data_IF_057910786286
#
_entry.id   IF_057910786286
#
_cell.length_a   1.000
_cell.length_b   1.000
_cell.length_c   1.000
_cell.angle_alpha   90.00
_cell.angle_beta   90.00
_cell.angle_gamma   90.00
#
_symmetry.space_group_name_H-M   'P 1'
#
loop_
_entity.id
_entity.type
_entity.pdbx_description
1 polymer ?
#
# COMPACT_ATOMS: atom_id res chain seq x y z
N UNK A 1 49.47 25.06 49.65
CA UNK A 1 49.32 25.26 48.71
C UNK A 1 48.85 24.05 48.00
N UNK A 2 47.67 23.68 47.14
CA UNK A 2 46.96 22.79 46.07
C UNK A 2 46.43 23.49 45.42
N UNK A 3 46.99 23.46 44.28
CA UNK A 3 46.04 23.91 43.11
C UNK A 3 45.20 22.69 42.18
N UNK A 4 44.13 23.00 42.56
CA UNK A 4 43.24 22.45 41.81
C UNK A 4 43.33 22.68 39.87
N UNK A 5 43.34 21.66 39.48
CA UNK A 5 43.81 21.82 38.02
C UNK A 5 42.04 21.67 37.80
N UNK A 6 41.08 23.22 36.94
CA UNK A 6 40.36 23.10 36.10
C UNK A 6 40.27 22.49 35.16
N UNK A 7 39.96 21.33 35.01
CA UNK A 7 39.18 20.13 34.19
C UNK A 7 38.68 20.53 32.98
N UNK A 8 38.72 21.53 32.31
CA UNK A 8 37.94 21.91 30.82
C UNK A 8 38.09 21.28 29.58
N UNK A 9 37.54 19.62 30.24
CA UNK A 9 37.38 18.69 28.63
C UNK A 9 36.39 19.78 28.23
N UNK A 10 36.56 20.56 27.00
CA UNK A 10 35.97 20.88 26.02
C UNK A 10 35.81 20.18 25.21
N UNK A 11 34.80 19.09 24.85
CA UNK A 11 34.06 18.14 23.73
C UNK A 11 34.39 18.58 22.56
N UNK A 12 35.00 19.76 21.94
CA UNK A 12 34.78 19.89 20.84
C UNK A 12 35.85 19.23 19.16
N UNK A 13 35.15 18.23 19.36
CA UNK A 13 36.06 16.88 18.44
C UNK A 13 35.26 17.66 17.12
N UNK A 14 36.33 18.09 16.58
CA UNK A 14 36.60 18.91 15.65
C UNK A 14 35.94 18.05 14.54
N UNK A 15 34.50 18.42 13.84
CA UNK A 15 34.04 17.71 12.90
C UNK A 15 34.91 16.89 11.43
N UNK A 16 35.04 16.05 11.15
CA UNK A 16 36.21 15.83 10.36
C UNK A 16 35.79 15.78 8.98
N UNK A 17 36.97 16.51 8.09
CA UNK A 17 36.43 16.77 6.99
C UNK A 17 35.67 16.28 6.03
N UNK A 18 35.55 15.32 6.11
CA UNK A 18 34.47 14.02 5.27
C UNK A 18 33.48 14.09 5.56
N UNK A 19 32.93 15.28 6.91
CA UNK A 19 31.36 15.15 7.18
C UNK A 19 30.81 16.69 6.87
N UNK A 20 32.12 17.45 7.03
CA UNK A 20 31.83 18.75 6.18
C UNK A 20 31.61 18.59 4.88
N UNK A 21 32.15 17.78 3.91
CA UNK A 21 32.24 17.79 2.96
C UNK A 21 30.66 16.99 1.94
N UNK A 22 30.41 16.09 3.23
CA UNK A 22 28.94 14.97 3.19
C UNK A 22 27.86 16.44 3.44
N UNK A 23 27.91 17.41 4.16
CA UNK A 23 27.42 18.40 4.22
C UNK A 23 27.25 19.11 3.14
N UNK A 24 28.07 19.53 2.19
CA UNK A 24 27.84 20.29 1.11
C UNK A 24 27.48 19.04 -0.01
N UNK A 25 27.58 18.48 -0.02
CA UNK A 25 27.28 16.91 -1.14
C UNK A 25 25.48 16.86 -0.75
N UNK A 26 25.08 16.74 0.33
CA UNK A 26 23.76 17.51 0.66
C UNK A 26 22.73 17.95 -0.27
N UNK A 27 23.55 19.22 -0.90
CA UNK A 27 22.61 20.44 -1.32
C UNK A 27 22.64 20.15 -2.96
N UNK A 28 22.84 18.51 -3.19
CA UNK A 28 23.06 18.31 -4.91
C UNK A 28 21.90 17.03 -4.73
N UNK A 29 21.29 16.67 -5.77
CA UNK A 29 20.31 15.88 -6.19
C UNK A 29 21.14 14.43 -6.09
N UNK A 30 22.15 14.52 -6.64
CA UNK A 30 22.99 13.23 -6.28
C UNK A 30 24.81 13.67 -6.13
N UNK A 31 25.64 12.67 -5.17
CA UNK A 31 26.84 12.29 -4.87
C UNK A 31 27.41 13.05 -6.83
N UNK A 32 26.93 12.45 -7.81
CA UNK A 32 27.51 12.38 -9.46
C UNK A 32 27.42 13.60 -9.79
N UNK A 33 26.23 14.27 -9.05
CA UNK A 33 25.96 15.70 -9.71
C UNK A 33 26.90 16.79 -8.41
N UNK A 34 27.28 16.40 -7.69
CA UNK A 34 28.13 17.11 -6.89
C UNK A 34 29.52 17.06 -7.24
N UNK A 35 29.93 15.75 -8.15
CA UNK A 35 31.33 15.94 -8.16
C UNK A 35 31.20 16.81 -10.00
N UNK A 36 30.39 16.58 -10.97
CA UNK A 36 30.47 17.56 -11.80
C UNK A 36 30.41 19.11 -11.52
N UNK A 37 29.48 19.14 -10.62
CA UNK A 37 29.59 20.97 -10.19
C UNK A 37 31.07 20.84 -9.73
N UNK A 38 31.62 20.22 -9.37
CA UNK A 38 32.87 20.63 -8.70
C UNK A 38 34.02 20.51 -9.26
N UNK A 39 34.02 19.61 -10.61
CA UNK A 39 35.21 19.52 -11.55
C UNK A 39 36.49 17.97 -10.49
N UNK A 40 35.02 17.05 -10.28
CA UNK A 40 36.18 16.21 -9.20
C UNK A 40 35.47 15.01 -9.90
N UNK A 41 36.05 14.06 -9.99
CA UNK A 41 36.32 12.28 -10.58
C UNK A 41 35.55 11.92 -9.08
N UNK A 42 34.04 11.58 -9.91
CA UNK A 42 32.99 11.10 -9.01
C UNK A 42 33.75 9.69 -8.28
N UNK A 43 34.45 8.87 -8.39
CA UNK A 43 35.41 7.82 -8.12
C UNK A 43 35.79 8.03 -7.00
N UNK A 44 36.42 9.36 -7.27
CA UNK A 44 37.24 10.13 -5.90
C UNK A 44 36.20 10.40 -5.00
N UNK A 45 35.38 10.99 -4.91
CA UNK A 45 34.13 11.66 -4.23
C UNK A 45 33.92 10.27 -3.65
N UNK A 46 33.47 9.46 -4.30
CA UNK A 46 32.48 8.29 -3.64
C UNK A 46 33.83 7.61 -2.95
N UNK A 47 35.19 7.26 -2.93
CA UNK A 47 36.29 6.91 -2.17
C UNK A 47 36.45 7.63 -0.78
N UNK A 48 35.47 8.46 -0.23
CA UNK A 48 35.66 9.21 1.17
C UNK A 48 34.41 8.44 1.51
N UNK A 49 33.54 8.16 1.12
CA UNK A 49 31.82 7.28 1.60
C UNK A 49 32.32 5.80 1.25
N UNK A 50 33.16 5.17 1.10
CA UNK A 50 33.81 3.44 1.51
C UNK A 50 33.73 3.54 2.89
N UNK A 51 32.98 2.65 3.50
CA UNK A 51 33.40 2.04 4.72
C UNK A 51 34.78 1.59 5.35
N UNK A 52 35.67 1.97 4.35
CA UNK A 52 37.29 1.35 5.14
C UNK A 52 37.57 2.83 5.96
N UNK A 53 37.69 1.89 7.21
CA UNK A 53 38.54 2.27 7.96
C UNK A 53 40.04 2.53 7.84
N UNK A 54 41.15 3.29 7.56
CA UNK A 54 41.17 4.94 7.91
C UNK A 54 41.08 5.68 7.02
N UNK A 55 39.49 6.26 6.59
CA UNK A 55 39.44 7.47 5.13
C UNK A 55 39.97 7.90 5.40
N UNK A 56 40.31 7.96 4.09
CA UNK A 56 41.94 8.73 3.48
C UNK A 56 41.63 10.22 3.99
N UNK A 57 42.52 11.02 4.04
CA UNK A 57 41.96 12.21 4.27
C UNK A 57 42.21 13.21 3.13
N UNK A 58 41.57 13.97 2.51
CA UNK A 58 41.28 14.69 1.22
C UNK A 58 42.61 15.40 0.85
N UNK A 59 43.09 15.54 -0.81
CA UNK A 59 44.07 16.33 -0.77
C UNK A 59 44.17 17.71 -0.93
N UNK A 60 44.65 18.76 -0.09
CA UNK A 60 44.04 20.34 -0.01
C UNK A 60 43.91 20.92 -1.27
N UNK A 61 44.57 20.02 -3.08
CA UNK A 61 43.68 20.87 -4.32
C UNK A 61 42.31 20.22 -4.20
N UNK A 62 41.95 19.21 -3.84
CA UNK A 62 40.36 19.01 -3.82
C UNK A 62 39.72 19.62 -3.10
N UNK A 63 39.83 20.21 -1.91
CA UNK A 63 39.10 20.81 -0.32
C UNK A 63 39.43 22.46 -1.42
N UNK A 64 40.16 23.10 -1.92
CA UNK A 64 40.39 24.03 -2.87
C UNK A 64 39.06 24.16 -3.79
N UNK A 65 39.28 22.81 -4.76
CA UNK A 65 37.88 22.95 -5.75
C UNK A 65 36.49 22.99 -5.53
N UNK A 66 36.32 22.38 -4.01
CA UNK A 66 34.89 22.46 -3.36
C UNK A 66 34.88 23.14 -2.73
N UNK A 67 35.72 24.33 -2.49
CA UNK A 67 35.79 25.33 -1.46
C UNK A 67 35.41 26.60 -2.41
N UNK A 68 35.90 26.57 -3.88
CA UNK A 68 35.46 27.44 -4.68
C UNK A 68 34.29 27.31 -5.34
N UNK A 69 33.77 26.36 -5.62
CA UNK A 69 32.86 26.14 -6.15
C UNK A 69 31.68 25.95 -5.47
N UNK A 70 32.23 26.22 -3.89
CA UNK A 70 30.72 26.07 -3.01
C UNK A 70 30.89 27.32 -2.25
N UNK A 71 31.99 28.41 -2.58
CA UNK A 71 31.81 29.47 -2.14
C UNK A 71 32.27 29.62 -0.44
N UNK A 72 32.87 28.60 -0.32
CA UNK A 72 33.30 28.27 1.46
C UNK A 72 34.66 28.52 1.84
N UNK A 73 35.35 28.95 2.71
CA UNK A 73 36.76 28.93 2.97
C UNK A 73 37.46 27.71 3.30
N UNK A 74 38.41 27.65 2.44
CA UNK A 74 39.37 26.06 2.31
C UNK A 74 39.76 25.89 3.94
N UNK A 75 39.95 26.73 5.20
CA UNK A 75 39.95 26.42 6.27
C UNK A 75 38.71 26.09 6.90
N UNK A 76 37.85 26.72 6.68
CA UNK A 76 36.94 25.81 7.57
C UNK A 76 36.26 24.75 6.78
N UNK A 77 36.36 24.38 5.61
CA UNK A 77 36.05 22.98 5.22
C UNK A 77 37.52 22.17 5.73
N UNK A 78 39.07 22.41 5.51
CA UNK A 78 40.15 21.68 6.31
C UNK A 78 40.10 21.47 7.55
N UNK A 79 39.31 22.49 8.49
CA UNK A 79 40.02 22.70 9.74
C UNK A 79 38.76 22.67 10.55
N UNK A 80 37.63 23.23 9.88
CA UNK A 80 36.39 23.84 10.94
C UNK A 80 36.38 24.74 11.08
N UNK A 81 37.52 25.36 11.22
CA UNK A 81 37.70 26.81 12.27
C UNK A 81 37.11 28.11 11.00
N UNK A 82 36.55 28.99 11.18
CA UNK A 82 35.69 30.12 10.40
C UNK A 82 34.58 29.80 10.19
N UNK A 83 34.04 30.73 9.72
CA UNK A 83 32.05 31.20 9.10
C UNK A 83 31.92 29.63 8.40
N UNK A 84 31.07 29.28 9.11
CA UNK A 84 30.09 28.21 8.34
C UNK A 84 29.59 28.53 6.82
N UNK A 85 29.61 27.73 6.29
CA UNK A 85 28.34 28.36 5.07
C UNK A 85 27.66 28.60 5.69
N UNK A 86 26.65 29.73 5.79
CA UNK A 86 25.24 29.89 6.26
C UNK A 86 24.35 28.83 5.93
N UNK A 87 24.10 27.63 6.59
CA UNK A 87 22.84 26.88 5.94
C UNK A 87 21.58 27.62 5.81
N UNK A 88 21.26 28.09 3.93
CA UNK A 88 20.89 27.55 3.87
C UNK A 88 19.67 26.71 4.05
N UNK A 89 18.98 26.78 5.51
CA UNK A 89 18.26 25.80 6.00
C UNK A 89 17.14 25.81 4.96
N UNK A 90 17.00 25.77 4.31
CA UNK A 90 15.75 24.90 3.68
C UNK A 90 15.21 24.33 4.40
N UNK A 91 14.28 24.55 5.31
CA UNK A 91 13.39 23.48 6.26
C UNK A 91 13.21 22.05 5.49
N UNK A 92 13.55 21.04 6.18
CA UNK A 92 13.66 19.58 5.98
C UNK A 92 12.43 19.52 6.13
N UNK A 93 11.15 19.78 5.81
CA UNK A 93 10.14 18.91 5.68
C UNK A 93 9.67 19.05 4.37
N UNK A 94 10.51 18.47 3.37
CA UNK A 94 10.51 18.04 2.09
C UNK A 94 9.20 16.91 2.33
N UNK A 95 7.93 17.80 1.52
CA UNK A 95 7.20 16.62 0.98
C UNK A 95 7.28 15.74 0.33
N UNK A 96 6.71 14.72 0.33
CA UNK A 96 6.84 13.77 -0.86
C UNK A 96 6.78 13.57 -2.53
N UNK A 97 5.93 15.43 -2.62
CA UNK A 97 5.66 16.06 -3.72
C UNK A 97 6.72 16.75 -4.51
N UNK A 98 7.32 17.35 -3.08
CA UNK A 98 8.71 17.97 -3.51
C UNK A 98 9.77 16.87 -4.23
N UNK A 99 9.64 16.09 -3.80
CA UNK A 99 10.60 14.83 -4.02
C UNK A 99 10.15 14.58 -5.24
N UNK A 100 9.32 14.58 -5.67
CA UNK A 100 8.72 13.81 -6.95
C UNK A 100 8.96 14.91 -8.16
N UNK A 101 9.00 16.38 -8.18
CA UNK A 101 8.77 17.24 -8.57
C UNK A 101 10.85 17.47 -9.11
N UNK A 102 11.57 17.17 -7.68
CA UNK A 102 12.93 17.41 -8.30
C UNK A 102 13.27 16.05 -9.39
N UNK A 103 12.93 15.05 -9.74
CA UNK A 103 13.30 13.79 -10.59
C UNK A 103 12.50 14.50 -11.68
N UNK A 104 12.24 16.06 -12.02
CA UNK A 104 11.55 16.33 -13.49
C UNK A 104 12.80 17.45 -13.65
N UNK A 105 12.80 17.33 -15.35
CA UNK A 105 13.32 18.60 -15.89
C UNK A 105 12.34 19.70 -15.90
N UNK A 106 13.29 20.25 -16.26
CA UNK A 106 12.20 22.06 -16.58
C UNK A 106 11.44 22.28 -17.47
N UNK A 107 11.40 21.43 -18.45
CA UNK A 107 10.30 21.20 -19.61
C UNK A 107 9.48 20.17 -19.09
N UNK A 108 9.79 19.18 -18.20
CA UNK A 108 8.41 18.09 -17.50
C UNK A 108 7.85 18.57 -16.28
N UNK A 109 8.43 19.87 -15.81
CA UNK A 109 7.60 20.53 -14.90
C UNK A 109 6.57 22.19 -15.51
N UNK A 110 7.40 22.34 -16.53
CA UNK A 110 6.15 23.57 -17.90
C UNK A 110 4.91 22.10 -18.16
N UNK A 111 5.36 21.41 -18.66
CA UNK A 111 4.31 20.78 -19.20
C UNK A 111 3.60 20.14 -18.18
N UNK A 112 3.71 19.51 -16.93
CA UNK A 112 2.89 19.12 -15.85
C UNK A 112 2.18 20.50 -15.27
N UNK A 113 3.00 21.34 -14.89
CA UNK A 113 2.21 23.09 -14.67
C UNK A 113 0.98 22.97 -15.60
N UNK A 114 1.12 23.02 -17.02
CA UNK A 114 0.35 23.44 -17.94
C UNK A 114 -0.68 22.11 -17.97
N UNK A 115 -0.65 21.05 -17.62
CA UNK A 115 -1.84 20.15 -17.91
C UNK A 115 -2.51 20.04 -16.78
N UNK A 116 -1.86 20.65 -15.06
CA UNK A 116 -2.33 20.73 -14.52
C UNK A 116 -3.36 21.76 -14.61
N UNK A 117 -3.38 23.03 -15.03
CA UNK A 117 -3.93 24.24 -15.03
C UNK A 117 -5.12 23.89 -16.04
N UNK A 118 -4.61 22.98 -16.94
CA UNK A 118 -6.02 22.62 -17.94
C UNK A 118 -7.00 22.07 -17.16
N UNK A 119 -6.42 20.92 -16.52
CA UNK A 119 -7.74 20.28 -15.71
C UNK A 119 -8.17 20.24 -14.93
N UNK A 120 -7.26 21.50 -14.05
CA UNK A 120 -8.31 22.24 -13.12
C UNK A 120 -9.13 23.32 -13.73
N UNK A 121 -9.02 24.23 -14.83
CA UNK A 121 -10.01 24.43 -15.34
C UNK A 121 -11.13 23.75 -15.85
N UNK A 122 -10.93 22.85 -16.17
CA UNK A 122 -12.02 21.67 -16.77
C UNK A 122 -12.97 20.93 -15.46
N UNK A 123 -12.19 20.87 -14.78
CA UNK A 123 -12.94 20.38 -13.37
C UNK A 123 -13.96 21.42 -12.48
N UNK A 124 -13.11 22.76 -12.82
CA UNK A 124 -14.03 23.93 -12.07
C UNK A 124 -15.28 24.29 -13.03
N UNK A 125 -14.63 24.23 -14.63
CA UNK A 125 -15.86 24.10 -15.14
C UNK A 125 -16.78 23.24 -15.31
N UNK A 126 -16.49 22.16 -14.81
CA UNK A 126 -17.64 20.85 -14.54
C UNK A 126 -18.13 21.07 -13.51
N UNK A 127 -17.77 21.87 -12.46
CA UNK A 127 -18.31 21.55 -11.18
C UNK A 127 -19.39 23.12 -10.88
N UNK A 128 -18.98 24.24 -11.82
CA UNK A 128 -19.80 25.49 -12.28
C UNK A 128 -21.17 25.00 -12.99
N UNK A 129 -20.83 24.18 -13.84
CA UNK A 129 -21.92 23.97 -14.61
C UNK A 129 -23.41 23.56 -13.85
N UNK A 130 -24.48 24.08 -14.27
CA UNK A 130 -25.75 24.18 -13.89
C UNK A 130 -26.20 22.78 -13.30
N UNK A 131 -25.92 21.48 -14.45
CA UNK A 131 -26.46 20.41 -14.07
C UNK A 131 -25.55 20.02 -12.94
N UNK A 132 -24.56 20.05 -12.72
CA UNK A 132 -23.21 19.71 -11.58
C UNK A 132 -24.03 20.45 -10.17
N UNK A 133 -24.03 21.15 -10.70
CA UNK A 133 -24.32 22.70 -9.38
C UNK A 133 -26.19 21.49 -8.86
N UNK A 134 -27.17 21.47 -9.53
CA UNK A 134 -28.21 20.88 -9.23
C UNK A 134 -27.76 19.61 -8.88
N UNK A 135 -27.23 18.55 -9.45
CA UNK A 135 -27.03 17.10 -8.52
C UNK A 135 -26.39 17.36 -7.35
N UNK A 136 -25.20 18.18 -7.42
CA UNK A 136 -24.59 18.23 -6.05
C UNK A 136 -25.70 19.37 -4.98
N UNK A 137 -26.34 20.08 -5.18
CA UNK A 137 -26.92 20.65 -4.36
C UNK A 137 -28.22 19.35 -3.99
N UNK A 138 -28.58 18.95 -5.42
CA UNK A 138 -30.04 18.05 -4.48
C UNK A 138 -28.69 16.73 -3.93
N UNK A 139 -27.44 16.21 -3.80
CA UNK A 139 -27.15 15.44 -2.47
C UNK A 139 -26.69 15.98 -1.51
N UNK A 140 -26.56 17.16 -1.74
CA UNK A 140 -26.58 17.81 -0.46
C UNK A 140 -27.70 18.46 0.60
N UNK A 141 -28.91 18.38 -0.26
CA UNK A 141 -30.06 18.53 0.04
C UNK A 141 -30.61 16.75 0.40
N UNK A 142 -30.13 16.04 0.38
CA UNK A 142 -30.33 14.71 0.54
C UNK A 142 -28.96 13.80 1.92
N UNK A 143 -28.49 14.74 2.59
CA UNK A 143 -27.88 14.13 3.84
C UNK A 143 -28.08 15.14 5.03
N UNK A 144 -28.33 14.60 6.01
CA UNK A 144 -28.60 13.54 6.84
C UNK A 144 -29.99 13.73 7.52
N UNK A 145 -31.09 12.81 7.12
CA UNK A 145 -32.09 12.24 8.01
C UNK A 145 -30.99 10.76 7.82
N UNK A 146 -30.20 10.59 9.23
CA UNK A 146 -29.54 9.21 9.13
C UNK A 146 -30.80 8.41 9.92
N UNK A 147 -32.22 7.75 9.20
CA UNK A 147 -32.24 6.67 8.96
C UNK A 147 -31.32 5.25 8.66
N UNK A 148 -31.48 4.51 9.93
CA UNK A 148 -30.24 3.08 9.43
C UNK A 148 -31.17 2.35 8.29
N UNK A 149 -31.16 2.60 7.40
CA UNK A 149 -31.84 2.11 6.00
C UNK A 149 -30.69 1.27 5.05
N UNK A 150 -29.67 1.24 5.38
CA UNK A 150 -28.93 -0.07 4.72
C UNK A 150 -30.56 -0.79 3.72
N UNK A 151 -29.46 -0.35 1.91
CA UNK A 151 -30.35 -1.36 1.41
C UNK A 151 -31.61 -2.21 1.86
N UNK A 152 -32.35 -1.31 1.26
CA UNK A 152 -33.33 -2.10 0.46
C UNK A 152 -33.63 -1.84 -0.68
N UNK A 153 -33.29 -2.96 -1.37
CA UNK A 153 -34.15 -3.20 -3.05
C UNK A 153 -35.55 -3.09 -2.84
N UNK A 154 -36.47 -2.53 -3.81
CA UNK A 154 -38.00 -2.61 -3.96
C UNK A 154 -38.17 -4.48 -3.67
N UNK A 155 -38.79 -5.25 -2.68
CA UNK A 155 -39.08 -6.44 -2.52
C UNK A 155 -39.63 -6.74 -3.51
N UNK A 156 -38.67 -7.20 -4.53
CA UNK A 156 -39.14 -7.89 -5.84
C UNK A 156 -39.17 -9.17 -5.92
N UNK A 157 -40.64 -10.05 -5.64
CA UNK A 157 -41.02 -11.29 -4.86
C UNK A 157 -40.92 -11.59 -6.33
N UNK A 158 -39.61 -12.43 -6.68
CA UNK A 158 -39.75 -13.23 -7.43
C UNK A 158 -40.63 -14.31 -7.36
N UNK A 159 -41.27 -14.36 -9.00
CA UNK A 159 -42.44 -15.37 -9.83
C UNK A 159 -41.42 -16.73 -9.15
N UNK A 160 -42.32 -17.74 -8.87
CA UNK A 160 -41.79 -19.27 -9.24
C UNK A 160 -40.64 -19.22 -10.30
N UNK A 161 -40.71 -19.23 -11.20
CA UNK A 161 -40.91 -19.05 -13.05
C UNK A 161 -39.07 -18.38 -12.84
N UNK A 162 -39.00 -17.08 -12.52
CA UNK A 162 -37.87 -16.64 -12.25
C UNK A 162 -36.76 -17.11 -11.61
N UNK A 163 -37.59 -17.38 -10.66
CA UNK A 163 -36.50 -18.18 -9.13
C UNK A 163 -36.28 -19.58 -10.03
N UNK A 164 -37.18 -20.84 -10.84
CA UNK A 164 -36.31 -21.44 -11.30
C UNK A 164 -35.51 -21.41 -12.68
N UNK A 165 -35.56 -20.06 -13.26
CA UNK A 165 -34.24 -19.91 -14.37
C UNK A 165 -33.18 -19.53 -13.90
N UNK A 166 -33.47 -19.06 -12.53
CA UNK A 166 -32.04 -18.68 -11.71
C UNK A 166 -31.39 -19.68 -11.19
N UNK A 167 -32.41 -20.79 -10.30
CA UNK A 167 -31.72 -21.78 -9.67
C UNK A 167 -31.28 -23.19 -11.11
N UNK A 168 -31.69 -23.01 -11.95
CA UNK A 168 -31.02 -23.39 -13.62
C UNK A 168 -29.87 -22.79 -13.92
N UNK A 169 -29.78 -21.97 -13.78
CA UNK A 169 -28.73 -20.84 -14.11
C UNK A 169 -26.93 -21.57 -13.16
N UNK A 170 -27.21 -22.12 -11.62
CA UNK A 170 -26.13 -22.49 -10.98
C UNK A 170 -25.36 -23.16 -11.16
N UNK A 171 -23.99 -23.27 -10.97
CA UNK A 171 -22.64 -24.30 -11.70
C UNK A 171 -23.14 -25.44 -10.66
N UNK A 172 -24.00 -25.91 -10.45
CA UNK A 172 -24.14 -26.83 -9.57
C UNK A 172 -24.45 -28.20 -10.50
N UNK A 173 -24.52 -29.62 -9.99
CA UNK A 173 -25.13 -30.65 -10.57
C UNK A 173 -26.75 -30.98 -10.74
N UNK A 174 -27.13 -31.20 -12.33
CA UNK A 174 -28.21 -31.36 -12.56
C UNK A 174 -29.67 -31.65 -11.46
N UNK A 175 -29.04 -32.81 -10.84
CA UNK A 175 -29.85 -33.49 -9.61
C UNK A 175 -30.45 -32.69 -8.67
N UNK A 176 -29.24 -32.04 -8.04
CA UNK A 176 -29.58 -31.03 -7.19
C UNK A 176 -30.12 -29.68 -7.62
N UNK A 177 -29.96 -28.80 -9.02
CA UNK A 177 -30.83 -27.95 -9.60
C UNK A 177 -32.66 -28.42 -9.30
N UNK A 178 -32.57 -29.27 -9.99
CA UNK A 178 -33.97 -30.22 -10.32
C UNK A 178 -34.52 -30.37 -8.67
N UNK A 179 -34.07 -30.88 -8.02
CA UNK A 179 -34.04 -30.94 -6.63
C UNK A 179 -34.62 -29.74 -5.93
N UNK A 180 -34.23 -28.67 -6.13
CA UNK A 180 -33.91 -27.27 -5.25
C UNK A 180 -35.70 -26.37 -6.08
N UNK A 181 -35.44 -26.64 -7.81
CA UNK A 181 -36.60 -26.08 -8.37
C UNK A 181 -38.15 -26.34 -7.67
N UNK A 182 -37.79 -27.96 -7.43
CA UNK A 182 -38.93 -28.67 -7.01
C UNK A 182 -39.41 -28.05 -5.51
N UNK A 183 -38.77 -27.76 -5.04
CA UNK A 183 -38.93 -27.69 -3.89
C UNK A 183 -39.42 -26.30 -3.25
N UNK A 184 -38.58 -25.33 -4.01
CA UNK A 184 -39.28 -24.22 -4.67
C UNK A 184 -40.46 -23.97 -5.27
N UNK A 185 -41.33 -24.72 -5.82
CA UNK A 185 -42.69 -25.33 -6.29
C UNK A 185 -43.98 -25.46 -5.21
N UNK A 186 -43.14 -26.02 -4.47
CA UNK A 186 -43.92 -27.59 -3.18
C UNK A 186 -43.61 -26.51 -1.87
N UNK A 187 -42.89 -25.50 -1.73
CA UNK A 187 -43.17 -24.44 -0.83
C UNK A 187 -42.39 -25.28 0.54
N UNK A 188 -42.83 -24.44 1.56
CA UNK A 188 -41.50 -24.31 2.80
C UNK A 188 -42.53 -25.79 3.40
N UNK A 189 -43.34 -26.87 3.81
CA UNK A 189 -43.53 -28.08 4.53
C UNK A 189 -42.52 -29.15 2.94
N UNK A 190 -42.54 -28.80 1.82
CA UNK A 190 -42.01 -29.73 1.13
C UNK A 190 -40.46 -29.76 1.34
N UNK A 191 -39.49 -28.45 2.19
CA UNK A 191 -38.49 -28.15 2.08
C UNK A 191 -38.17 -29.07 3.46
N UNK A 192 -38.98 -28.88 4.75
CA UNK A 192 -38.81 -29.00 6.14
C UNK A 192 -38.59 -30.68 5.69
N UNK A 193 -39.51 -31.26 5.11
CA UNK A 193 -39.44 -33.22 5.07
C UNK A 193 -37.84 -33.10 4.27
N UNK A 194 -37.82 -32.81 3.09
CA UNK A 194 -36.39 -33.09 2.24
C UNK A 194 -35.27 -32.42 3.37
N UNK A 195 -35.25 -31.60 4.21
CA UNK A 195 -34.46 -31.57 4.98
C UNK A 195 -34.40 -33.00 6.02
N UNK A 196 -35.88 -33.13 6.56
CA UNK A 196 -35.76 -34.33 7.95
C UNK A 196 -35.33 -35.47 7.11
N UNK A 197 -35.21 -36.15 5.97
CA UNK A 197 -34.77 -36.98 5.18
C UNK A 197 -33.03 -37.09 4.86
N UNK A 198 -32.80 -35.89 4.91
CA UNK A 198 -31.57 -35.99 4.74
C UNK A 198 -31.16 -36.34 5.56
N UNK A 199 -31.22 -35.66 6.83
CA UNK A 199 -30.92 -35.44 8.29
C UNK A 199 -30.84 -37.10 8.88
N UNK A 200 -32.01 -37.95 8.62
CA UNK A 200 -31.94 -39.33 8.42
C UNK A 200 -31.14 -39.84 8.14
N UNK A 201 -30.79 -39.65 6.80
CA UNK A 201 -29.50 -39.97 5.99
C UNK A 201 -28.29 -40.62 6.75
N UNK A 202 -27.84 -39.25 6.89
CA UNK A 202 -26.56 -38.61 7.72
C UNK A 202 -26.63 -39.33 8.98
N UNK A 203 -27.90 -39.74 9.80
CA UNK A 203 -27.77 -40.30 11.28
C UNK A 203 -27.72 -41.44 10.77
N UNK A 204 -28.11 -42.66 9.79
CA UNK A 204 -28.07 -43.67 9.22
C UNK A 204 -26.72 -44.23 8.96
N UNK A 205 -25.96 -43.23 8.48
CA UNK A 205 -24.16 -43.86 8.37
C UNK A 205 -23.59 -43.32 9.01
N UNK A 206 -23.39 -44.42 10.15
CA UNK A 206 -22.37 -44.27 10.76
C UNK A 206 -21.01 -44.61 10.14
N UNK A 207 -19.78 -44.06 10.33
CA UNK A 207 -18.74 -44.38 9.35
C UNK A 207 -18.09 -45.85 10.34
N UNK A 208 -18.19 -47.11 10.24
CA UNK A 208 -17.54 -47.71 10.92
C UNK A 208 -18.12 -49.47 11.11
N UNK A 209 -18.09 -49.59 9.08
CA UNK A 209 -18.27 -51.54 8.86
C UNK A 209 -18.05 -51.29 7.55
N UNK A 210 -16.95 -51.65 6.88
CA UNK A 210 -16.18 -52.16 5.80
C UNK A 210 -16.61 -53.88 6.23
N UNK A 211 -17.04 -54.63 4.73
CA UNK A 211 -17.74 -55.42 3.98
C UNK A 211 -17.91 -56.66 4.95
N UNK A 212 -18.78 -57.72 4.88
CA UNK A 212 -19.43 -58.70 4.23
C UNK A 212 -20.70 -59.39 4.71
N UNK A 213 -20.97 -60.47 3.58
CA UNK A 213 -21.44 -61.64 4.02
C UNK A 213 -23.23 -61.83 3.67
N UNK A 214 -23.35 -62.03 2.03
CA UNK A 214 -23.95 -62.63 1.87
C UNK A 214 -24.68 -63.64 2.57
N UNK A 215 -25.76 -64.04 2.91
CA UNK A 215 -26.76 -64.91 3.52
C UNK A 215 -28.12 -65.35 2.75
N UNK A 216 -28.58 -65.69 1.81
CA UNK A 216 -29.73 -66.70 1.51
C UNK A 216 -30.13 -67.02 2.35
N UNK A 217 -31.36 -67.13 2.65
CA UNK A 217 -32.09 -67.89 3.13
C UNK A 217 -32.96 -69.06 2.72
N UNK A 218 -32.02 -70.64 2.98
CA UNK A 218 -32.26 -72.12 2.82
C UNK A 218 -33.65 -72.01 4.09
N UNK A 219 -35.06 -72.09 3.46
CA UNK A 219 -35.69 -72.56 4.42
C UNK A 219 -35.66 -74.67 4.11
N UNK A 220 -35.17 -75.53 5.43
CA UNK A 220 -35.74 -76.09 5.64
C UNK A 220 -35.30 -76.56 7.73
N UNK A 221 -36.43 -76.23 8.40
CA UNK A 221 -36.32 -76.73 9.76
C UNK A 221 -37.94 -77.92 9.47
N UNK A 222 -37.62 -79.19 9.11
CA UNK A 222 -38.39 -79.44 10.30
C UNK A 222 -38.51 -80.07 10.98
N UNK A 223 -39.70 -80.10 11.97
CA UNK A 223 -40.64 -81.46 11.88
C UNK A 223 -41.78 -81.40 13.02
N UNK A 224 -42.81 -82.82 12.94
CA UNK A 224 -43.55 -83.16 13.36
C UNK A 224 -45.28 -82.57 13.58
N UNK A 225 -46.23 -83.00 13.30
CA UNK A 225 -46.70 -84.31 13.52
C UNK A 225 -47.67 -84.30 14.99
N UNK A 226 -48.54 -84.45 14.19
CA UNK A 226 -50.04 -83.99 15.31
C UNK A 226 -51.08 -84.34 13.89
#
# INVERSE_FOLDING_TARGET
MRKERQGTFANDAKVPVIDRIAQLVRRYPSRSAAARAWGINVNTLNSYYKNDVPTPTPRENLLAKIAESEGVSLEWLATGDGESPESQKTPINRDRLSEILDFLTEEERQRLAITLARKGVETILYLLDEDSINLLEQHRNRAPQVTPQARSQPEHKYTNEELEAMIMALPVRESLKTAFARGVAAGEAADREILRILESHERGVSPGSVPDATKTPDPSLKQNAG
#
